data_IF_638828622333
#
_entry.id   IF_638828622333
#
_cell.length_a   1.000
_cell.length_b   1.000
_cell.length_c   1.000
_cell.angle_alpha   90.00
_cell.angle_beta   90.00
_cell.angle_gamma   90.00
#
_symmetry.space_group_name_H-M   'P 1'
#
loop_
_entity.id
_entity.type
_entity.pdbx_description
1 polymer ?
#
# COMPACT_ATOMS: atom_id res chain seq x y z
N UNK A 1 14.83 -33.39 -26.56
CA UNK A 1 13.48 -34.15 -26.68
C UNK A 1 12.97 -33.42 -25.55
N UNK A 2 13.71 -33.15 -23.94
CA UNK A 2 13.16 -32.59 -22.64
C UNK A 2 12.51 -31.66 -22.07
N UNK A 3 12.99 -29.97 -23.65
CA UNK A 3 12.73 -29.17 -22.80
C UNK A 3 11.25 -28.26 -23.01
N UNK A 4 10.84 -28.65 -23.97
CA UNK A 4 9.14 -28.88 -24.02
C UNK A 4 7.95 -28.94 -22.31
N UNK A 5 8.66 -30.25 -21.97
CA UNK A 5 7.64 -30.79 -20.66
C UNK A 5 8.22 -29.80 -19.83
N UNK A 6 9.33 -29.36 -19.36
CA UNK A 6 9.79 -28.42 -18.49
C UNK A 6 8.66 -27.24 -18.50
N UNK A 7 8.98 -26.50 -19.86
CA UNK A 7 8.82 -25.31 -20.27
C UNK A 7 6.66 -25.40 -19.77
N UNK A 8 6.18 -26.01 -20.51
CA UNK A 8 5.17 -26.36 -20.11
C UNK A 8 4.11 -26.85 -18.49
N UNK A 9 5.10 -27.26 -17.99
CA UNK A 9 4.98 -27.80 -16.57
C UNK A 9 5.50 -26.20 -15.62
N UNK A 10 6.60 -25.56 -16.08
CA UNK A 10 6.54 -24.12 -15.15
C UNK A 10 5.49 -23.23 -15.78
N UNK A 11 4.80 -23.10 -16.83
CA UNK A 11 3.87 -22.68 -17.04
C UNK A 11 2.58 -23.01 -16.14
N UNK A 12 2.11 -23.92 -16.02
CA UNK A 12 1.09 -24.68 -15.48
C UNK A 12 0.87 -23.94 -13.81
N UNK A 13 2.56 -24.87 -13.28
CA UNK A 13 2.53 -24.12 -12.41
C UNK A 13 2.52 -22.82 -11.38
N UNK A 14 2.83 -21.88 -12.51
CA UNK A 14 2.73 -20.57 -12.50
C UNK A 14 1.31 -20.28 -12.87
N UNK A 15 0.47 -20.94 -13.53
CA UNK A 15 -1.45 -20.49 -13.79
C UNK A 15 -1.95 -21.54 -12.31
N UNK A 16 -1.15 -22.30 -12.03
CA UNK A 16 -2.28 -22.66 -10.57
C UNK A 16 -2.01 -21.82 -9.53
N UNK A 17 -0.64 -21.66 -9.00
CA UNK A 17 -0.07 -20.76 -8.09
C UNK A 17 -0.92 -19.56 -8.22
N UNK A 18 -0.82 -18.71 -9.03
CA UNK A 18 -1.50 -17.82 -9.26
C UNK A 18 -2.86 -17.33 -9.04
N UNK A 19 -3.60 -18.53 -9.97
CA UNK A 19 -5.20 -18.97 -9.56
C UNK A 19 -5.37 -18.97 -7.75
N UNK A 20 -4.47 -19.84 -7.31
CA UNK A 20 -4.82 -19.95 -5.69
C UNK A 20 -4.49 -18.56 -5.14
N UNK A 21 -3.74 -17.94 -5.41
CA UNK A 21 -3.52 -16.60 -4.79
C UNK A 21 -4.14 -15.27 -4.81
N UNK A 22 -4.70 -15.68 -6.44
CA UNK A 22 -6.31 -14.58 -6.76
C UNK A 22 -7.45 -15.11 -5.81
N UNK A 23 -7.78 -16.58 -5.66
CA UNK A 23 -9.02 -16.79 -4.62
C UNK A 23 -8.87 -16.65 -3.34
N UNK A 24 -7.34 -16.98 -2.79
CA UNK A 24 -7.27 -16.26 -1.20
C UNK A 24 -7.52 -14.95 -1.27
N UNK A 25 -7.38 -13.95 -1.99
CA UNK A 25 -6.79 -12.68 -2.18
C UNK A 25 -8.97 -11.77 -2.15
N UNK A 26 -9.27 -13.12 -2.84
CA UNK A 26 -11.02 -12.59 -3.00
C UNK A 26 -11.60 -13.07 -1.58
N UNK A 27 -11.03 -14.76 -1.17
CA UNK A 27 -12.32 -14.75 0.23
C UNK A 27 -11.53 -14.45 0.95
N UNK A 28 -10.53 -13.72 1.40
CA UNK A 28 -10.01 -12.48 2.44
C UNK A 28 -10.91 -10.81 2.42
N UNK A 29 -11.10 -10.69 1.25
CA UNK A 29 -12.02 -9.55 0.85
C UNK A 29 -13.19 -10.03 1.19
N UNK A 30 -13.71 -10.46 1.03
CA UNK A 30 -15.25 -10.79 0.74
C UNK A 30 -15.64 -10.96 2.43
N UNK A 31 -14.29 -11.77 3.39
CA UNK A 31 -14.56 -11.73 4.95
C UNK A 31 -14.43 -10.32 5.49
N UNK A 32 -13.79 -9.50 4.64
CA UNK A 32 -13.63 -8.61 5.55
C UNK A 32 -14.90 -7.57 5.64
N UNK A 33 -16.09 -7.74 5.20
CA UNK A 33 -17.56 -6.94 4.85
C UNK A 33 -18.50 -7.57 6.59
N UNK A 34 -17.62 -7.99 7.71
CA UNK A 34 -17.88 -8.35 9.17
C UNK A 34 -17.26 -7.61 9.71
N UNK A 35 -16.23 -7.23 9.67
CA UNK A 35 -15.17 -6.55 10.82
C UNK A 35 -15.38 -4.61 10.03
N UNK A 36 -15.94 -4.37 9.46
CA UNK A 36 -15.45 -2.46 9.18
C UNK A 36 -14.33 -2.53 8.56
N UNK A 37 -13.44 -2.92 8.39
CA UNK A 37 -12.00 -3.03 7.75
C UNK A 37 -11.91 -2.86 6.52
N UNK A 38 -11.89 -1.78 5.72
CA UNK A 38 -11.55 -1.67 4.42
C UNK A 38 -10.38 -2.18 4.08
N UNK A 39 -10.32 -3.01 3.81
CA UNK A 39 -8.67 -3.59 2.56
C UNK A 39 -9.01 -3.31 1.06
N UNK A 40 -8.27 -3.58 0.25
CA UNK A 40 -8.65 -3.30 -1.13
C UNK A 40 -7.60 -3.90 -2.00
N UNK A 41 -7.74 -5.22 -3.17
CA UNK A 41 -6.79 -5.37 -4.34
C UNK A 41 -5.81 -4.06 -4.38
N UNK A 42 -4.47 -4.49 -4.71
CA UNK A 42 -3.49 -3.34 -4.66
C UNK A 42 -2.57 -3.73 -5.46
N UNK A 43 -3.12 -4.20 -6.97
CA UNK A 43 -2.44 -4.65 -7.88
C UNK A 43 -1.80 -6.08 -7.62
N UNK A 44 -0.33 -6.12 -8.69
CA UNK A 44 0.56 -7.05 -8.07
C UNK A 44 1.91 -6.89 -8.32
N UNK A 45 2.53 -7.63 -7.69
CA UNK A 45 4.11 -7.79 -7.85
C UNK A 45 4.93 -8.96 -8.31
N UNK A 46 5.93 -8.63 -9.07
CA UNK A 46 6.28 -9.94 -9.35
C UNK A 46 7.61 -10.56 -8.63
N UNK A 47 7.42 -11.84 -8.79
CA UNK A 47 8.12 -12.66 -7.95
C UNK A 47 9.02 -13.78 -8.67
N UNK A 48 10.35 -14.17 -8.36
CA UNK A 48 10.83 -15.39 -8.99
C UNK A 48 10.73 -16.65 -7.76
N UNK A 49 10.14 -17.70 -7.84
CA UNK A 49 10.47 -19.49 -7.61
C UNK A 49 11.34 -19.51 -7.78
N UNK A 50 12.48 -20.44 -7.39
CA UNK A 50 13.12 -21.50 -7.59
C UNK A 50 12.83 -22.49 -7.31
N UNK A 51 12.10 -23.38 -8.73
CA UNK A 51 11.37 -25.00 -8.30
C UNK A 51 12.58 -25.99 -9.27
N UNK A 52 12.29 -27.45 -9.34
CA UNK A 52 12.59 -28.62 -9.61
C UNK A 52 12.50 -28.13 -11.24
N UNK A 53 11.46 -28.10 -11.86
CA UNK A 53 11.49 -27.33 -13.16
C UNK A 53 12.24 -26.53 -13.49
N UNK A 54 13.18 -25.65 -12.74
CA UNK A 54 13.52 -24.01 -12.90
C UNK A 54 12.88 -22.90 -12.21
N UNK A 55 13.13 -21.83 -12.37
CA UNK A 55 13.00 -20.54 -12.49
C UNK A 55 11.58 -20.40 -13.09
N UNK A 56 10.52 -19.59 -12.28
CA UNK A 56 9.53 -20.02 -12.32
C UNK A 56 9.13 -17.99 -11.58
N UNK A 57 8.46 -17.49 -12.85
CA UNK A 57 8.38 -15.97 -12.53
C UNK A 57 6.56 -15.91 -12.29
N UNK A 58 6.40 -15.28 -11.17
CA UNK A 58 5.00 -15.47 -10.94
C UNK A 58 4.58 -13.82 -10.70
N UNK A 59 3.03 -13.71 -11.24
CA UNK A 59 2.60 -11.83 -11.04
C UNK A 59 2.03 -12.03 -9.70
N UNK A 60 1.97 -12.16 -8.70
CA UNK A 60 1.70 -12.39 -6.99
C UNK A 60 0.54 -10.99 -6.95
N UNK A 61 -0.38 -11.78 -6.44
CA UNK A 61 -1.66 -10.37 -6.26
C UNK A 61 -1.13 -9.94 -4.68
N UNK A 62 -1.87 -8.17 -4.20
CA UNK A 62 -1.30 -7.68 -3.12
C UNK A 62 -2.57 -7.08 -2.85
N UNK A 63 -2.92 -6.85 -1.42
CA UNK A 63 -4.13 -6.08 -0.69
C UNK A 63 -3.69 -4.86 -0.08
N UNK A 64 -3.91 -3.56 -0.12
CA UNK A 64 -3.29 -2.71 0.33
C UNK A 64 -2.71 -2.84 2.04
N UNK A 65 -3.41 -4.06 2.80
CA UNK A 65 -3.27 -4.26 4.39
C UNK A 65 -2.19 -4.98 4.16
N UNK A 66 -1.89 -6.34 3.44
CA UNK A 66 -0.57 -7.37 3.12
C UNK A 66 0.27 -6.86 2.83
N UNK A 67 0.31 -5.26 2.82
CA UNK A 67 2.17 -4.68 2.29
C UNK A 67 2.41 -4.48 3.58
N UNK A 68 2.72 -4.89 4.99
CA UNK A 68 3.45 -4.80 5.97
C UNK A 68 3.42 -6.32 6.36
N UNK A 69 4.87 -7.09 6.58
CA UNK A 69 4.89 -7.96 7.75
C UNK A 69 4.51 -7.33 8.60
N UNK A 70 3.91 -6.87 9.64
CA UNK A 70 3.54 -7.02 11.01
C UNK A 70 4.64 -6.96 11.78
N UNK A 71 5.12 -5.60 11.72
CA UNK A 71 6.38 -5.33 12.78
C UNK A 71 5.60 -5.40 14.14
N UNK A 72 6.36 -6.65 14.85
CA UNK A 72 6.42 -6.99 15.94
C UNK A 72 7.01 -5.83 17.07
N UNK A 73 6.12 -4.74 17.11
CA UNK A 73 6.26 -3.99 17.88
C UNK A 73 6.40 -4.33 19.25
N UNK A 74 8.17 -4.42 20.00
CA UNK A 74 8.52 -4.59 20.75
C UNK A 74 8.34 -3.10 21.10
N UNK A 75 7.87 -3.15 22.70
CA UNK A 75 6.56 -2.03 22.87
C UNK A 75 7.50 -0.75 23.00
N UNK A 76 7.17 0.32 22.10
CA UNK A 76 7.64 1.97 22.49
C UNK A 76 6.51 2.62 22.44
N UNK A 77 5.71 3.30 23.86
CA UNK A 77 4.97 4.33 24.46
C UNK A 77 3.97 5.18 23.45
N UNK A 78 3.01 5.11 23.87
CA UNK A 78 2.10 6.40 23.21
C UNK A 78 2.76 8.06 22.82
N UNK A 79 2.43 8.32 21.33
CA UNK A 79 2.69 9.49 21.07
C UNK A 79 2.86 10.68 22.47
N UNK A 80 3.36 11.34 22.99
CA UNK A 80 3.20 12.43 23.05
C UNK A 80 2.78 13.42 22.20
N UNK A 81 1.44 13.91 23.11
CA UNK A 81 0.08 15.08 22.29
C UNK A 81 1.94 16.11 21.54
N UNK A 82 2.23 16.51 20.29
CA UNK A 82 2.53 17.54 19.73
C UNK A 82 1.79 18.65 20.44
N UNK A 83 2.57 19.81 20.78
CA UNK A 83 1.81 21.02 21.42
C UNK A 83 1.87 20.84 20.03
N UNK A 84 0.05 22.25 19.47
CA UNK A 84 -0.01 22.87 18.47
C UNK A 84 1.11 24.03 18.28
N UNK A 85 1.26 24.27 17.12
CA UNK A 85 2.50 25.03 16.62
C UNK A 85 1.33 27.00 16.93
N UNK A 86 0.99 27.50 18.04
CA UNK A 86 0.41 28.87 18.08
C UNK A 86 1.37 29.31 16.23
N UNK A 87 -0.05 29.90 16.09
CA UNK A 87 0.61 30.80 15.02
C UNK A 87 1.31 31.79 15.24
N UNK A 88 2.82 32.61 14.70
CA UNK A 88 3.37 33.56 14.89
C UNK A 88 2.27 34.44 14.31
N UNK A 89 1.99 35.47 15.19
CA UNK A 89 1.31 36.89 14.39
C UNK A 89 2.42 37.56 13.92
N UNK A 90 2.38 37.73 12.75
CA UNK A 90 3.19 38.65 12.34
C UNK A 90 3.11 39.79 12.73
N UNK A 91 4.01 41.08 12.53
CA UNK A 91 3.76 42.33 13.33
C UNK A 91 3.16 42.98 11.67
N UNK A 92 1.55 43.51 12.20
CA UNK A 92 1.30 44.57 11.84
C UNK A 92 2.26 45.49 11.01
N UNK A 93 2.07 45.44 9.51
CA UNK A 93 2.79 46.16 8.51
C UNK A 93 2.24 47.14 8.31
N UNK A 94 2.48 48.57 9.71
CA UNK A 94 1.87 50.00 9.21
C UNK A 94 2.05 50.13 7.74
N UNK A 95 1.42 50.22 6.96
CA UNK A 95 1.04 50.96 5.81
C UNK A 95 1.23 52.43 5.47
N UNK A 96 2.31 52.68 5.04
CA UNK A 96 2.29 54.12 5.16
C UNK A 96 0.74 54.63 3.79
N UNK A 97 0.40 56.02 4.23
CA UNK A 97 -0.47 56.68 3.71
C UNK A 97 -0.85 56.33 2.40
N UNK A 98 -2.66 56.63 2.49
CA UNK A 98 -3.15 56.97 1.39
C UNK A 98 -3.73 58.63 1.58
N UNK A 99 -3.27 59.64 1.51
CA UNK A 99 -3.62 60.52 1.88
C UNK A 99 -4.90 60.69 0.51
N UNK A 100 -5.59 61.26 0.99
CA UNK A 100 -6.82 61.74 -0.55
C UNK A 100 -8.32 61.01 -0.81
N UNK A 101 -9.21 61.44 -0.23
CA UNK A 101 -10.37 61.76 -1.05
C UNK A 101 -11.24 61.77 0.54
N UNK A 102 -12.43 62.17 0.51
CA UNK A 102 -12.56 63.43 -0.30
C UNK A 102 -14.61 63.99 0.34
N UNK A 103 -14.94 65.38 0.43
CA UNK A 103 -15.96 65.41 0.71
C UNK A 103 -17.04 65.03 2.13
N UNK A 104 -17.16 65.50 2.78
CA UNK A 104 -18.31 66.83 3.15
C UNK A 104 -18.03 68.10 4.39
#
# INVERSE_FOLDING_TARGET
MGEGYRSLGRRALAEIIEGRMAEAVDRWLDGLSVDDVADRRNGSYRRRLLSELGDIELCVPRTRRIARPRRLSKGRRLPQKRPRRTPHLLPLQDTPEAQNRAHH
#
